data_IF_951131286639
#
_entry.id   IF_951131286639
#
_cell.length_a   1.000
_cell.length_b   1.000
_cell.length_c   1.000
_cell.angle_alpha   90.00
_cell.angle_beta   90.00
_cell.angle_gamma   90.00
#
_symmetry.space_group_name_H-M   'P 1'
#
loop_
_entity.id
_entity.type
_entity.pdbx_description
1 polymer ?
#
# COMPACT_ATOMS: atom_id res chain seq x y z
N UNK A 1 0.00 -11.09 -22.18
CA UNK A 1 1.48 -9.66 -22.73
C UNK A 1 2.39 -10.31 -21.45
N UNK A 2 3.74 -10.78 -21.90
CA UNK A 2 4.80 -11.83 -21.63
C UNK A 2 4.79 -10.38 -20.48
N UNK A 3 4.75 -10.92 -19.23
CA UNK A 3 5.48 -10.33 -17.59
C UNK A 3 6.70 -10.46 -17.86
N UNK A 4 7.25 -11.11 -18.11
CA UNK A 4 8.93 -10.79 -18.33
C UNK A 4 9.13 -9.78 -18.93
N UNK A 5 9.00 -9.08 -19.88
CA UNK A 5 8.86 -7.46 -20.54
C UNK A 5 8.73 -6.71 -19.59
N UNK A 6 7.98 -6.91 -18.48
CA UNK A 6 7.37 -5.67 -17.64
C UNK A 6 8.47 -5.33 -16.39
N UNK A 7 9.44 -6.39 -16.39
CA UNK A 7 10.73 -6.78 -15.17
C UNK A 7 12.34 -5.94 -16.01
N UNK A 8 12.60 -7.06 -17.29
CA UNK A 8 13.73 -6.66 -18.16
C UNK A 8 13.49 -5.35 -19.02
N UNK A 9 12.70 -4.60 -19.24
CA UNK A 9 12.47 -2.97 -19.47
C UNK A 9 13.08 -2.26 -18.42
N UNK A 10 12.93 -2.37 -17.05
CA UNK A 10 13.38 -1.67 -15.86
C UNK A 10 14.62 -1.83 -15.90
N UNK A 11 15.28 -2.72 -16.70
CA UNK A 11 16.81 -2.95 -16.21
C UNK A 11 17.84 -2.38 -17.53
N UNK A 12 16.82 -1.83 -19.15
CA UNK A 12 17.77 -1.50 -19.90
C UNK A 12 17.19 -0.58 -20.73
N UNK A 13 16.73 0.64 -20.21
CA UNK A 13 16.52 1.91 -21.22
C UNK A 13 17.58 3.04 -21.08
N UNK A 14 18.35 3.22 -22.04
CA UNK A 14 19.13 4.50 -22.36
C UNK A 14 18.44 5.86 -22.11
N UNK A 15 18.53 6.30 -21.04
CA UNK A 15 17.87 7.96 -20.82
C UNK A 15 18.00 8.66 -21.84
N UNK A 16 16.50 8.95 -22.42
CA UNK A 16 16.37 10.30 -22.75
C UNK A 16 16.01 11.37 -22.02
N UNK A 17 16.41 12.06 -21.76
CA UNK A 17 16.14 13.20 -20.48
C UNK A 17 14.84 13.65 -20.88
N UNK A 18 13.99 13.53 -21.23
CA UNK A 18 12.71 14.47 -21.21
C UNK A 18 12.12 14.81 -19.90
N UNK A 19 12.53 16.16 -19.78
CA UNK A 19 12.04 16.94 -18.55
C UNK A 19 10.81 17.12 -19.54
N UNK A 20 9.53 16.47 -18.61
CA UNK A 20 8.24 17.14 -18.78
C UNK A 20 8.27 18.24 -17.88
N UNK A 21 8.58 19.11 -18.35
CA UNK A 21 7.80 20.76 -17.62
C UNK A 21 6.41 20.59 -17.42
N UNK A 22 6.03 20.63 -16.49
CA UNK A 22 4.80 20.87 -15.91
C UNK A 22 4.55 22.40 -16.90
N UNK A 23 3.37 22.74 -17.78
CA UNK A 23 3.64 23.70 -18.44
C UNK A 23 3.87 25.03 -17.47
N UNK A 24 4.05 26.10 -17.90
CA UNK A 24 3.82 27.22 -16.60
C UNK A 24 2.97 27.50 -16.29
N UNK A 25 1.71 27.19 -17.27
CA UNK A 25 0.45 28.09 -17.35
C UNK A 25 -0.27 27.04 -16.34
N UNK A 26 -0.05 25.96 -16.25
CA UNK A 26 -0.91 24.89 -15.36
C UNK A 26 0.06 25.39 -13.91
N UNK A 27 0.83 24.95 -13.58
CA UNK A 27 1.54 25.91 -12.17
C UNK A 27 1.64 27.76 -11.76
N UNK A 28 0.91 28.26 -13.02
CA UNK A 28 0.06 29.59 -12.41
C UNK A 28 -1.44 29.66 -12.05
N UNK A 29 -1.76 28.88 -12.75
CA UNK A 29 -3.23 28.87 -12.80
C UNK A 29 -3.65 28.27 -11.25
N UNK A 30 -2.70 26.95 -10.54
CA UNK A 30 -2.53 26.45 -9.07
C UNK A 30 -2.44 27.69 -8.29
N UNK A 31 -1.21 28.33 -8.97
CA UNK A 31 -0.47 29.25 -7.51
C UNK A 31 -1.86 30.33 -7.68
N UNK A 32 -2.62 30.89 -8.82
CA UNK A 32 -3.28 32.05 -8.90
C UNK A 32 -4.57 31.60 -7.38
N UNK A 33 -5.14 30.24 -7.02
CA UNK A 33 -6.10 29.84 -6.06
C UNK A 33 -5.75 30.61 -4.53
N UNK A 34 -5.83 29.11 -4.23
CA UNK A 34 -5.32 29.26 -2.39
C UNK A 34 -3.75 29.39 -2.18
N UNK A 35 -2.83 28.98 -3.24
CA UNK A 35 -1.82 28.57 -3.06
C UNK A 35 -1.39 27.15 -1.82
N UNK A 36 -2.10 26.53 -1.43
CA UNK A 36 -2.51 25.63 -0.55
C UNK A 36 -3.17 24.24 -0.85
N UNK A 37 -2.30 23.58 -0.76
CA UNK A 37 -2.94 22.14 -0.66
C UNK A 37 -3.23 21.16 0.64
N UNK A 38 -4.71 21.00 0.96
CA UNK A 38 -5.19 19.96 2.16
C UNK A 38 -5.17 18.31 1.77
N UNK A 39 -3.77 17.92 2.23
CA UNK A 39 -3.28 16.85 1.91
C UNK A 39 -3.68 15.65 3.06
N UNK A 40 -4.69 14.67 2.87
CA UNK A 40 -5.18 13.57 3.95
C UNK A 40 -4.62 12.34 3.87
N UNK A 41 -3.77 11.50 4.71
CA UNK A 41 -2.54 10.73 3.52
C UNK A 41 -2.10 10.08 5.28
N UNK A 42 -1.97 8.83 4.72
CA UNK A 42 -0.91 8.22 5.53
C UNK A 42 0.61 8.59 5.87
N UNK A 43 1.07 8.21 7.52
CA UNK A 43 1.75 9.22 7.57
C UNK A 43 3.70 8.82 7.04
N UNK A 44 3.22 7.51 6.28
CA UNK A 44 4.67 7.56 5.67
C UNK A 44 4.70 8.45 4.01
N UNK A 45 3.70 8.95 3.76
CA UNK A 45 3.79 9.79 2.39
C UNK A 45 3.69 10.78 2.47
N UNK A 46 4.12 11.48 4.17
CA UNK A 46 3.95 12.95 4.54
C UNK A 46 5.16 13.79 4.61
N UNK A 47 6.49 12.58 4.93
CA UNK A 47 7.76 12.43 4.95
C UNK A 47 8.01 14.21 4.46
N UNK A 48 8.87 14.58 5.18
CA UNK A 48 9.28 15.99 4.55
C UNK A 48 10.14 16.40 3.20
N UNK A 49 10.46 14.86 2.91
CA UNK A 49 11.88 14.93 1.41
C UNK A 49 10.14 15.02 0.22
N UNK A 50 9.13 14.33 0.36
CA UNK A 50 8.22 14.11 -0.15
C UNK A 50 7.23 15.38 -0.13
N UNK A 51 6.64 15.82 1.09
CA UNK A 51 6.14 17.41 0.63
C UNK A 51 7.00 18.38 0.37
N UNK A 52 8.75 18.41 0.60
CA UNK A 52 9.04 19.11 0.47
C UNK A 52 9.36 19.33 -1.38
N UNK A 53 9.33 18.41 -1.82
CA UNK A 53 9.82 18.27 -3.21
C UNK A 53 8.74 18.48 -3.82
N UNK A 54 7.55 18.29 -3.32
CA UNK A 54 6.28 18.81 -4.12
C UNK A 54 6.17 20.56 -4.19
N UNK A 55 6.45 20.93 -3.09
CA UNK A 55 6.37 22.62 -2.55
C UNK A 55 7.57 23.45 -3.57
N UNK A 56 8.67 22.44 -3.91
CA UNK A 56 10.09 23.06 -4.23
C UNK A 56 9.61 23.09 -5.88
N UNK A 57 8.77 21.97 -6.67
CA UNK A 57 8.36 21.44 -7.95
C UNK A 57 7.47 22.87 -8.42
N UNK A 58 6.48 23.13 -7.28
CA UNK A 58 5.31 23.56 -7.97
C UNK A 58 4.99 25.42 -6.86
N UNK A 59 5.54 25.67 -5.61
CA UNK A 59 5.14 26.63 -5.08
C UNK A 59 4.15 26.64 -4.19
N UNK A 60 3.47 25.39 -4.36
CA UNK A 60 2.28 25.35 -3.41
C UNK A 60 2.22 24.41 -1.91
N UNK A 61 1.99 25.20 -0.96
CA UNK A 61 2.11 24.92 0.11
C UNK A 61 1.31 23.80 0.46
N UNK A 62 1.99 22.32 1.38
CA UNK A 62 1.19 21.67 1.96
C UNK A 62 0.49 21.71 3.49
N UNK A 63 -0.63 21.40 3.50
CA UNK A 63 -1.12 20.95 4.86
C UNK A 63 -1.31 19.76 4.87
N UNK A 64 -1.00 18.85 6.02
CA UNK A 64 -1.10 17.35 6.31
C UNK A 64 -1.59 17.33 6.99
N UNK A 65 -2.32 15.85 6.93
CA UNK A 65 -3.96 15.36 7.85
C UNK A 65 -3.57 13.84 7.56
N UNK A 66 -2.89 13.56 8.87
CA UNK A 66 -2.59 11.95 9.00
C UNK A 66 -3.88 11.07 9.36
N UNK A 67 -3.84 9.96 8.58
CA UNK A 67 -4.48 8.73 9.68
C UNK A 67 -4.00 7.35 9.09
N UNK A 68 -4.48 6.33 10.09
CA UNK A 68 -3.58 5.21 10.37
C UNK A 68 -4.20 3.85 9.31
N UNK A 69 -5.51 4.14 9.52
CA UNK A 69 -6.21 2.75 8.48
C UNK A 69 -7.32 3.30 7.76
N UNK A 70 -7.65 2.90 6.27
CA UNK A 70 -8.67 3.42 5.38
C UNK A 70 -9.86 3.67 6.25
N UNK A 71 -10.29 3.01 7.33
CA UNK A 71 -11.64 2.80 8.10
C UNK A 71 -11.75 4.60 9.08
N UNK A 72 -11.06 4.83 9.11
CA UNK A 72 -10.38 6.09 9.84
C UNK A 72 -10.52 7.07 8.95
N UNK A 73 -10.27 7.35 8.09
CA UNK A 73 -10.08 7.95 6.96
C UNK A 73 -11.42 8.01 6.26
N UNK A 74 -12.11 7.38 5.84
CA UNK A 74 -13.29 7.11 5.56
C UNK A 74 -14.37 7.93 6.59
N UNK A 75 -14.34 7.64 7.75
CA UNK A 75 -14.89 8.01 9.04
C UNK A 75 -14.79 9.15 8.94
N UNK A 76 -13.74 10.36 9.05
CA UNK A 76 -12.73 11.15 9.26
C UNK A 76 -14.04 12.42 7.75
N UNK A 77 -13.60 11.48 6.72
CA UNK A 77 -14.34 12.37 5.51
C UNK A 77 -16.22 12.03 5.98
N UNK A 78 -16.47 11.23 6.58
CA UNK A 78 -17.76 11.28 6.62
C UNK A 78 -18.23 12.40 7.28
N UNK A 79 -17.76 12.72 8.63
CA UNK A 79 -17.90 12.91 9.78
C UNK A 79 -17.90 14.32 9.80
N UNK A 80 -16.77 14.81 8.48
CA UNK A 80 -16.72 16.08 8.28
C UNK A 80 -17.34 16.31 6.42
N UNK A 81 -18.31 15.92 6.48
CA UNK A 81 -19.03 15.84 4.84
C UNK A 81 -18.32 16.41 3.35
N UNK A 82 -16.96 15.57 3.87
CA UNK A 82 -16.26 15.34 2.83
C UNK A 82 -15.47 17.08 2.45
N UNK A 83 -15.19 17.34 3.82
CA UNK A 83 -14.75 19.25 3.47
C UNK A 83 -13.76 19.46 4.34
N UNK A 84 -12.56 20.10 3.77
CA UNK A 84 -11.07 20.35 4.91
C UNK A 84 -10.35 19.87 4.03
N UNK A 85 -10.54 18.87 3.06
CA UNK A 85 -9.35 17.97 2.45
C UNK A 85 -9.40 18.47 0.47
N UNK A 86 -8.67 18.29 0.32
CA UNK A 86 -8.29 18.52 -1.08
C UNK A 86 -8.02 16.86 -2.10
N UNK A 87 -7.14 16.67 -1.65
CA UNK A 87 -6.60 14.96 -1.56
C UNK A 87 -6.59 14.04 -0.54
N UNK A 88 -7.36 12.72 -0.50
CA UNK A 88 -7.20 11.67 0.22
C UNK A 88 -6.32 10.75 -0.33
N UNK A 89 -5.90 9.58 0.10
CA UNK A 89 -4.80 8.66 -0.40
C UNK A 89 -5.48 7.36 0.38
N UNK A 90 -6.53 6.81 -0.09
CA UNK A 90 -7.09 5.90 0.15
C UNK A 90 -6.53 4.50 -0.58
N UNK A 91 -6.83 3.36 -0.16
CA UNK A 91 -5.89 2.22 -0.93
C UNK A 91 -7.59 1.41 -1.77
N UNK A 92 -6.84 1.23 -2.99
CA UNK A 92 -8.01 1.45 -4.38
C UNK A 92 -8.81 0.51 -3.65
N UNK A 93 -8.57 -0.75 -3.32
CA UNK A 93 -9.79 -1.76 -2.98
C UNK A 93 -10.69 -1.28 -2.09
N UNK A 94 -10.28 -0.22 -1.17
CA UNK A 94 -11.87 0.29 -0.45
C UNK A 94 -13.12 1.33 -1.11
N UNK A 95 -12.79 1.60 -2.23
CA UNK A 95 -13.43 2.83 -3.05
C UNK A 95 -14.98 2.44 -3.17
N UNK A 96 -15.16 1.21 -3.34
CA UNK A 96 -16.66 0.95 -3.23
C UNK A 96 -17.77 1.14 -1.98
N UNK A 97 -16.87 1.04 -0.67
CA UNK A 97 -17.64 1.48 0.31
C UNK A 97 -17.60 2.84 0.21
N UNK A 98 -16.23 3.65 0.18
CA UNK A 98 -16.44 4.84 0.26
C UNK A 98 -17.32 5.96 -0.80
N UNK A 99 -17.98 5.30 -1.63
CA UNK A 99 -18.64 5.71 -2.58
C UNK A 99 -20.04 5.05 -2.12
N UNK A 100 -20.28 4.24 -1.51
CA UNK A 100 -21.67 4.96 -0.48
C UNK A 100 -22.18 5.78 -0.03
N UNK A 101 -20.74 6.62 0.48
CA UNK A 101 -20.52 7.95 1.14
C UNK A 101 -20.85 9.12 0.05
N UNK A 102 -20.36 9.16 -0.85
CA UNK A 102 -20.54 9.85 -1.39
C UNK A 102 -18.92 10.92 -1.57
N UNK A 103 -17.82 10.44 -1.21
CA UNK A 103 -17.08 10.80 -0.44
C UNK A 103 -15.66 11.38 -1.62
N UNK A 104 -15.78 11.00 -2.78
CA UNK A 104 -14.96 11.44 -3.44
C UNK A 104 -15.48 11.90 -4.99
N UNK A 105 -14.98 12.97 -5.61
CA UNK A 105 -15.67 13.16 -6.92
C UNK A 105 -14.77 12.70 -8.05
N UNK A 106 -15.14 12.72 -9.11
CA UNK A 106 -14.87 12.29 -10.59
C UNK A 106 -13.44 12.90 -11.07
N UNK A 107 -12.64 12.57 -11.17
CA UNK A 107 -11.00 12.88 -11.43
C UNK A 107 -11.36 13.31 -13.52
N UNK A 108 -11.29 14.54 -13.61
CA UNK A 108 -10.61 14.79 -15.46
C UNK A 108 -9.26 14.21 -15.46
N UNK A 109 -9.19 13.15 -16.37
CA UNK A 109 -7.88 12.77 -16.71
C UNK A 109 -7.09 13.42 -17.45
N UNK A 110 -7.97 14.46 -18.20
CA UNK A 110 -7.19 15.31 -19.36
C UNK A 110 -6.90 16.78 -18.88
N UNK A 111 -6.73 16.87 -17.66
CA UNK A 111 -6.00 18.02 -16.33
C UNK A 111 -4.69 17.25 -16.04
N UNK A 112 -4.62 15.85 -16.34
CA UNK A 112 -3.22 15.22 -15.83
C UNK A 112 -2.14 15.08 -16.84
N UNK A 113 -1.51 15.82 -18.10
CA UNK A 113 -0.81 15.66 -18.13
C UNK A 113 0.52 14.76 -18.24
N UNK A 114 0.84 14.66 -16.81
CA UNK A 114 1.93 13.64 -16.56
C UNK A 114 1.53 11.87 -16.53
N UNK A 115 -0.01 11.65 -16.77
CA UNK A 115 -1.12 10.49 -16.49
C UNK A 115 -0.06 9.29 -17.39
N UNK A 116 0.26 9.66 -18.23
CA UNK A 116 0.84 9.17 -19.67
C UNK A 116 2.22 8.17 -19.17
N UNK A 117 2.64 8.74 -17.97
CA UNK A 117 4.26 7.77 -17.12
C UNK A 117 3.35 7.36 -16.51
N UNK A 118 2.20 6.59 -16.02
CA UNK A 118 1.55 5.95 -15.30
C UNK A 118 2.00 4.63 -16.16
N UNK A 119 2.17 3.83 -15.34
CA UNK A 119 2.74 2.31 -15.78
C UNK A 119 0.94 1.90 -16.54
N UNK A 120 1.37 1.11 -18.00
CA UNK A 120 0.01 0.79 -18.13
C UNK A 120 -0.44 -0.55 -17.48
N UNK A 121 -0.21 -1.45 -17.12
CA UNK A 121 -0.69 -2.16 -16.04
C UNK A 121 -1.33 -2.12 -15.06
N UNK A 122 -0.38 -0.84 -14.27
CA UNK A 122 -0.91 -0.30 -12.70
C UNK A 122 -2.82 0.10 -13.38
N UNK A 123 -2.39 1.20 -14.27
CA UNK A 123 -3.82 2.03 -15.06
C UNK A 123 -4.64 0.93 -14.66
N UNK A 124 -4.87 0.08 -16.11
CA UNK A 124 -5.79 -0.66 -16.31
C UNK A 124 -6.12 -2.07 -14.93
N UNK A 125 -5.07 -2.23 -13.86
CA UNK A 125 -5.87 -2.76 -12.72
C UNK A 125 -6.30 -2.29 -11.88
N UNK A 126 -6.20 -0.52 -12.19
CA UNK A 126 -6.79 0.15 -11.12
C UNK A 126 -8.22 0.46 -11.48
N UNK A 127 -8.91 -0.17 -12.28
CA UNK A 127 -9.91 0.01 -12.97
C UNK A 127 -10.70 -0.79 -12.21
N UNK A 128 -10.00 -1.82 -12.05
CA UNK A 128 -10.82 -3.31 -11.66
C UNK A 128 -10.94 -3.39 -10.10
N UNK A 129 -9.46 -2.77 -9.34
CA UNK A 129 -9.50 -2.32 -8.10
C UNK A 129 -10.69 -1.36 -7.31
N UNK A 130 -11.53 -0.65 -7.92
CA UNK A 130 -11.99 0.56 -7.66
C UNK A 130 -11.80 1.60 -7.53
N UNK A 131 -10.90 1.91 -8.58
CA UNK A 131 -10.49 3.45 -8.90
C UNK A 131 -10.98 3.96 -10.18
N UNK A 132 -12.47 3.16 -11.01
CA UNK A 132 -13.62 3.58 -11.49
C UNK A 132 -14.62 2.51 -10.94
N UNK A 133 -15.49 3.63 -10.54
CA UNK A 133 -16.82 3.55 -9.73
C UNK A 133 -18.09 4.04 -10.42
N UNK A 134 -18.96 3.18 -11.01
CA UNK A 134 -20.27 3.76 -11.96
C UNK A 134 -19.79 4.55 -12.69
N UNK A 135 -18.70 3.86 -13.88
CA UNK A 135 -17.72 4.56 -15.07
C UNK A 135 -17.42 6.07 -14.60
N UNK A 136 -17.04 5.98 -13.22
CA UNK A 136 -16.45 7.13 -13.21
C UNK A 136 -14.88 7.12 -12.85
N UNK A 137 -13.79 7.74 -13.03
CA UNK A 137 -12.58 7.50 -12.64
C UNK A 137 -12.43 8.69 -11.03
N UNK A 138 -12.61 7.66 -10.21
CA UNK A 138 -12.58 8.51 -8.45
C UNK A 138 -11.50 8.35 -8.17
N UNK A 139 -10.48 7.20 -8.39
CA UNK A 139 -9.05 6.94 -7.82
C UNK A 139 -7.98 6.89 -8.68
N UNK A 140 -7.25 7.33 -8.55
CA UNK A 140 -5.96 6.76 -9.34
C UNK A 140 -4.74 6.36 -8.62
N UNK A 141 -4.04 5.11 -9.43
CA UNK A 141 -2.72 4.63 -8.18
C UNK A 141 -1.65 5.63 -8.13
N UNK A 142 -0.92 5.46 -6.70
CA UNK A 142 -0.43 6.62 -6.49
C UNK A 142 0.82 5.73 -6.32
N UNK A 143 1.21 4.74 -5.33
CA UNK A 143 2.24 3.71 -5.34
C UNK A 143 1.97 2.55 -4.76
N UNK A 144 2.75 1.41 -4.55
CA UNK A 144 1.91 -0.23 -4.25
C UNK A 144 3.21 -0.82 -3.57
N UNK A 145 2.78 -1.22 -2.92
CA UNK A 145 3.62 -2.74 -2.30
C UNK A 145 3.02 -3.30 -1.27
N UNK A 146 3.90 -4.20 -0.45
CA UNK A 146 3.40 -6.20 -0.11
C UNK A 146 3.32 -5.65 1.69
N UNK A 147 2.46 -6.66 1.93
CA UNK A 147 2.47 -7.00 3.49
C UNK A 147 2.95 -8.47 3.27
N UNK A 148 4.19 -8.60 3.79
CA UNK A 148 4.79 -10.22 4.05
C UNK A 148 5.64 -10.24 4.89
N UNK A 149 6.60 -11.53 4.79
CA UNK A 149 7.24 -11.65 6.14
C UNK A 149 8.62 -10.85 6.18
N UNK A 150 8.61 -10.38 7.71
CA UNK A 150 10.20 -9.66 7.74
C UNK A 150 10.58 -10.20 9.04
N UNK A 151 12.54 -10.67 9.42
CA UNK A 151 12.68 -11.15 10.43
C UNK A 151 13.79 -10.31 10.78
N UNK A 152 14.19 -10.21 12.28
CA UNK A 152 15.61 -10.09 12.80
C UNK A 152 16.60 -11.13 11.81
N UNK A 153 17.15 -10.88 11.39
CA UNK A 153 18.41 -10.91 10.47
C UNK A 153 19.79 -11.39 11.74
N UNK A 154 19.80 -11.12 12.76
CA UNK A 154 20.36 -11.88 14.05
C UNK A 154 20.04 -12.95 14.59
N UNK A 155 18.96 -13.32 14.66
CA UNK A 155 18.20 -13.79 14.88
C UNK A 155 17.69 -15.49 14.05
N UNK A 156 17.21 -14.81 12.75
CA UNK A 156 16.89 -15.80 11.77
C UNK A 156 17.69 -15.58 10.63
N UNK A 157 17.46 -16.65 9.60
CA UNK A 157 18.29 -16.67 8.38
C UNK A 157 17.23 -17.74 7.61
N UNK A 158 16.11 -16.88 7.14
CA UNK A 158 15.73 -17.22 6.11
C UNK A 158 15.99 -17.36 4.67
N UNK A 159 15.96 -18.48 4.00
CA UNK A 159 16.03 -18.20 2.07
C UNK A 159 14.73 -18.11 1.51
N UNK A 160 14.59 -17.91 0.42
CA UNK A 160 13.50 -17.07 -0.16
C UNK A 160 12.08 -18.20 -0.20
N UNK A 161 12.43 -20.32 -0.47
CA UNK A 161 11.74 -21.22 -0.85
C UNK A 161 10.88 -21.90 0.54
N UNK A 162 12.27 -21.43 1.75
CA UNK A 162 11.93 -21.48 3.06
C UNK A 162 10.80 -20.76 3.76
N UNK A 163 10.55 -19.79 3.71
CA UNK A 163 9.75 -18.47 4.33
C UNK A 163 8.36 -18.46 3.46
N UNK A 164 7.58 -18.66 4.46
CA UNK A 164 6.33 -19.53 4.64
C UNK A 164 5.30 -18.30 5.65
N UNK A 165 4.31 -18.10 5.50
CA UNK A 165 3.39 -17.29 6.71
C UNK A 165 2.89 -17.86 7.45
N UNK A 166 2.86 -19.81 7.35
CA UNK A 166 3.27 -20.58 8.51
C UNK A 166 4.33 -20.66 9.49
N UNK A 167 5.17 -19.97 9.63
CA UNK A 167 6.35 -19.58 10.57
C UNK A 167 5.86 -18.71 11.11
N UNK A 168 5.19 -17.60 11.26
CA UNK A 168 4.28 -17.13 12.37
C UNK A 168 3.76 -18.08 13.27
N UNK A 169 3.41 -18.97 13.31
CA UNK A 169 2.98 -19.65 14.08
C UNK A 169 3.49 -21.03 14.65
N UNK A 170 5.11 -21.05 14.57
CA UNK A 170 5.54 -22.07 15.30
C UNK A 170 6.13 -21.64 16.18
N UNK A 171 6.03 -22.44 17.23
CA UNK A 171 6.03 -22.18 18.72
C UNK A 171 7.33 -21.88 19.27
N UNK A 172 8.05 -22.35 18.35
CA UNK A 172 9.87 -21.65 18.57
C UNK A 172 9.74 -19.96 18.72
N UNK A 173 8.66 -19.50 18.13
CA UNK A 173 8.50 -17.78 18.38
C UNK A 173 7.37 -17.57 18.85
N UNK A 174 6.84 -17.97 20.24
CA UNK A 174 6.12 -18.26 21.26
C UNK A 174 6.75 -16.62 21.98
N UNK A 175 5.25 -15.70 21.63
CA UNK A 175 5.31 -14.13 22.64
C UNK A 175 6.67 -13.42 21.50
N UNK A 176 7.02 -13.84 20.72
CA UNK A 176 7.98 -13.05 19.46
C UNK A 176 7.42 -12.63 17.88
N UNK A 177 5.92 -13.17 18.10
CA UNK A 177 5.46 -12.23 16.45
C UNK A 177 4.71 -11.28 16.83
N UNK A 178 4.80 -10.65 15.34
CA UNK A 178 3.86 -9.22 15.09
C UNK A 178 3.18 -9.23 14.15
N UNK A 179 2.17 -8.93 13.97
CA UNK A 179 0.55 -8.63 12.61
C UNK A 179 0.11 -7.82 12.85
N UNK A 180 -0.15 -7.71 11.93
CA UNK A 180 -1.56 -6.90 11.84
C UNK A 180 -3.04 -7.43 12.32
N UNK A 181 -3.65 -6.93 12.71
CA UNK A 181 -5.15 -7.92 13.47
C UNK A 181 -6.35 -8.38 12.15
N UNK A 182 -6.10 -7.52 11.50
CA UNK A 182 -6.73 -8.33 10.09
C UNK A 182 -6.52 -8.52 8.93
N UNK A 183 -5.13 -8.42 8.36
CA UNK A 183 -4.36 -8.88 6.91
C UNK A 183 -3.48 -10.14 7.77
N UNK A 184 -3.29 -10.19 9.13
CA UNK A 184 -3.14 -11.46 9.01
C UNK A 184 -4.15 -12.76 8.66
N UNK A 185 -5.37 -12.38 8.82
CA UNK A 185 -6.05 -13.41 8.26
C UNK A 185 -6.17 -13.93 6.70
N UNK A 186 -5.79 -13.10 5.78
CA UNK A 186 -5.12 -13.34 4.59
C UNK A 186 -3.85 -14.57 4.01
N UNK A 187 -2.45 -13.86 5.08
CA UNK A 187 -1.63 -14.71 4.99
C UNK A 187 -2.01 -15.56 5.36
N UNK A 188 -2.66 -16.39 7.07
CA UNK A 188 -2.78 -17.18 7.47
C UNK A 188 -3.40 -18.00 6.74
N UNK A 189 -4.42 -17.63 5.70
CA UNK A 189 -5.94 -18.60 5.24
C UNK A 189 -4.65 -18.59 4.02
N UNK A 190 -3.78 -18.00 2.91
CA UNK A 190 -3.03 -18.53 2.52
C UNK A 190 -2.01 -19.59 2.36
N UNK A 191 -1.77 -19.95 3.54
CA UNK A 191 -0.70 -20.74 4.48
C UNK A 191 -1.59 -21.71 4.75
N UNK A 192 -2.76 -21.75 4.74
CA UNK A 192 -3.39 -22.87 5.50
C UNK A 192 -4.41 -23.69 3.91
N UNK A 193 -4.91 -22.65 3.24
CA UNK A 193 -5.08 -23.00 1.95
C UNK A 193 -4.04 -23.70 1.05
N UNK A 194 -2.71 -23.38 0.81
CA UNK A 194 -1.33 -24.01 0.92
C UNK A 194 -1.11 -24.86 1.09
N UNK A 195 -1.12 -25.60 2.32
CA UNK A 195 -1.31 -27.08 2.86
C UNK A 195 -2.45 -27.70 3.23
N UNK A 196 -3.40 -27.19 2.11
CA UNK A 196 -4.88 -27.77 2.10
C UNK A 196 -5.91 -28.06 3.29
N UNK A 197 -5.66 -27.45 4.04
CA UNK A 197 -6.52 -27.28 5.26
C UNK A 197 -7.66 -26.47 5.28
N UNK A 198 -7.65 -25.48 4.69
CA UNK A 198 -8.61 -24.58 4.85
C UNK A 198 -8.32 -23.94 2.96
N UNK A 199 -9.04 -25.03 2.15
CA UNK A 199 -9.67 -24.55 0.44
C UNK A 199 -10.22 -23.20 0.70
N UNK A 200 -9.54 -22.26 -0.40
CA UNK A 200 -10.46 -21.24 -0.53
C UNK A 200 -9.92 -20.36 -1.57
N UNK A 201 -9.56 -20.87 -2.69
CA UNK A 201 -8.70 -20.64 -3.32
C UNK A 201 -7.82 -19.51 -3.81
N UNK A 202 -7.18 -19.69 -2.41
CA UNK A 202 -6.17 -18.64 -2.56
C UNK A 202 -6.35 -17.58 -1.54
N UNK A 203 -7.56 -17.80 -0.81
CA UNK A 203 -8.62 -16.79 0.24
C UNK A 203 -9.35 -15.93 -1.26
N UNK A 204 -9.48 -16.15 -2.60
CA UNK A 204 -10.01 -15.15 -3.28
C UNK A 204 -11.61 -15.40 -3.44
N UNK A 205 -12.37 -16.62 -2.79
CA UNK A 205 -13.27 -17.16 -2.86
C UNK A 205 -13.72 -16.01 -1.52
N UNK A 206 -13.49 -15.81 -0.48
CA UNK A 206 -13.57 -14.99 0.72
C UNK A 206 -14.42 -13.52 0.45
N UNK A 207 -14.16 -13.45 -1.11
CA UNK A 207 -14.39 -11.95 -1.72
C UNK A 207 -15.67 -12.07 -2.31
N UNK A 208 -16.65 -13.63 -2.83
CA UNK A 208 -17.47 -13.64 -4.02
C UNK A 208 -18.88 -13.69 -2.63
N UNK A 209 -19.04 -13.95 -1.61
CA UNK A 209 -20.30 -13.80 -0.69
C UNK A 209 -20.00 -13.63 0.67
N UNK A 210 -20.97 -13.40 1.54
CA UNK A 210 -20.64 -12.92 2.68
C UNK A 210 -20.50 -14.49 3.39
N UNK A 211 -21.13 -15.44 2.77
CA UNK A 211 -21.52 -16.74 3.53
C UNK A 211 -20.34 -17.65 3.00
N UNK A 212 -19.57 -17.23 2.34
CA UNK A 212 -18.23 -17.98 1.58
C UNK A 212 -17.05 -17.19 2.93
N UNK A 213 -17.20 -16.02 2.82
CA UNK A 213 -16.25 -15.49 4.07
C UNK A 213 -16.28 -16.15 5.43
N UNK A 214 -17.31 -16.22 5.64
CA UNK A 214 -17.46 -16.67 6.76
C UNK A 214 -17.02 -17.65 7.36
N UNK A 215 -17.47 -19.04 5.86
CA UNK A 215 -17.04 -20.07 6.17
C UNK A 215 -15.51 -20.47 5.99
N UNK A 216 -14.68 -19.62 5.81
CA UNK A 216 -13.76 -19.67 5.48
C UNK A 216 -13.00 -18.71 6.66
N UNK A 217 -13.08 -17.65 7.67
CA UNK A 217 -12.87 -16.84 8.09
C UNK A 217 -13.07 -17.62 9.64
N UNK A 218 -14.03 -18.53 9.62
CA UNK A 218 -14.29 -19.15 10.73
C UNK A 218 -13.48 -19.92 11.42
N UNK A 219 -12.67 -21.20 10.20
CA UNK A 219 -11.35 -22.03 10.20
C UNK A 219 -10.40 -21.11 10.68
N UNK A 220 -10.27 -19.78 9.98
CA UNK A 220 -8.60 -19.44 10.39
C UNK A 220 -8.92 -18.65 11.58
N UNK A 221 -10.04 -18.18 12.00
CA UNK A 221 -10.25 -17.70 13.40
C UNK A 221 -9.73 -18.76 14.20
N UNK A 222 -10.48 -19.89 14.27
CA UNK A 222 -10.06 -20.80 14.76
C UNK A 222 -8.53 -21.52 15.66
N UNK A 223 -8.11 -21.17 13.99
CA UNK A 223 -6.51 -21.59 13.94
C UNK A 223 -6.14 -20.20 15.15
N UNK A 224 -6.38 -19.31 14.72
CA UNK A 224 -5.85 -17.97 14.70
C UNK A 224 -5.57 -17.68 16.43
N UNK A 225 -6.94 -17.89 17.31
CA UNK A 225 -7.03 -18.33 18.40
C UNK A 225 -6.34 -19.30 19.35
N UNK A 226 -5.94 -20.03 18.54
CA UNK A 226 -5.00 -21.82 18.88
C UNK A 226 -3.62 -21.04 19.41
N UNK A 227 -3.15 -20.13 18.19
CA UNK A 227 -2.03 -19.83 17.96
C UNK A 227 -1.85 -18.11 18.34
N UNK A 228 -2.54 -17.57 19.02
CA UNK A 228 -2.34 -16.43 19.92
C UNK A 228 -1.10 -16.13 20.72
N UNK A 229 -1.00 -17.03 21.71
CA UNK A 229 0.58 -17.41 22.26
C UNK A 229 1.83 -16.70 21.60
N UNK A 230 1.80 -16.60 20.27
CA UNK A 230 3.24 -16.65 19.40
C UNK A 230 2.91 -15.27 19.61
N UNK A 231 1.86 -14.26 19.84
CA UNK A 231 1.46 -12.97 19.13
C UNK A 231 2.64 -11.94 20.60
N UNK A 232 3.49 -11.12 19.90
CA UNK A 232 4.08 -10.40 20.82
C UNK A 232 3.02 -8.95 21.33
N UNK A 233 2.83 -8.26 19.92
CA UNK A 233 1.39 -7.42 19.45
C UNK A 233 1.45 -6.96 18.50
N UNK A 234 0.07 -6.41 18.47
CA UNK A 234 -0.20 -6.06 16.90
C UNK A 234 0.09 -4.71 16.93
N UNK A 235 0.01 -4.70 15.94
CA UNK A 235 0.61 -2.80 14.62
C UNK A 235 -0.31 -2.70 13.92
N UNK A 236 -0.45 -0.98 13.82
CA UNK A 236 -1.70 -0.71 12.95
C UNK A 236 -0.81 0.66 11.80
N UNK A 237 0.08 0.87 12.46
CA UNK A 237 0.91 1.91 11.28
C UNK A 237 2.22 1.05 11.15
N UNK A 238 3.05 1.79 10.10
CA UNK A 238 4.79 1.67 10.20
C UNK A 238 5.38 1.32 11.66
N UNK A 239 5.48 2.95 12.21
CA UNK A 239 5.93 3.03 13.23
C UNK A 239 5.78 2.02 13.90
N UNK A 240 4.42 1.42 14.50
CA UNK A 240 4.50 0.03 15.68
C UNK A 240 4.97 -1.20 14.83
N UNK A 241 4.92 -1.31 13.83
CA UNK A 241 5.80 -2.68 13.33
C UNK A 241 7.21 -2.27 13.63
N UNK A 242 7.81 -1.03 12.97
CA UNK A 242 8.73 -0.95 13.26
C UNK A 242 9.48 -0.84 14.85
N UNK A 243 8.73 -0.32 15.87
CA UNK A 243 9.10 -1.04 17.05
C UNK A 243 8.75 -2.20 17.70
N UNK A 244 8.35 -3.28 16.99
CA UNK A 244 7.78 -4.11 17.51
C UNK A 244 9.37 -4.46 17.58
N UNK A 245 9.89 -4.44 16.58
CA UNK A 245 11.28 -5.34 15.99
C UNK A 245 12.48 -4.46 16.73
N UNK A 246 12.53 -3.08 17.02
CA UNK A 246 13.29 -2.52 17.89
C UNK A 246 13.50 -2.18 19.40
N UNK A 247 12.40 -2.74 19.87
CA UNK A 247 12.16 -2.16 21.23
C UNK A 247 11.42 -3.65 21.74
N UNK A 248 10.09 -4.03 21.45
CA UNK A 248 9.44 -5.20 21.66
C UNK A 248 9.98 -6.58 21.45
N UNK A 249 11.05 -6.93 21.00
CA UNK A 249 11.73 -8.04 21.69
C UNK A 249 11.17 -8.79 19.86
N UNK A 250 9.89 -8.56 18.81
CA UNK A 250 10.01 -9.50 18.13
C UNK A 250 11.05 -10.06 17.23
N UNK A 251 10.76 -10.94 16.67
CA UNK A 251 11.61 -11.90 15.96
C UNK A 251 11.27 -12.03 14.44
N UNK A 252 10.18 -12.13 13.91
CA UNK A 252 9.32 -12.32 13.11
C UNK A 252 8.17 -11.63 12.91
N UNK A 253 7.69 -11.32 11.45
CA UNK A 253 6.50 -10.88 11.57
C UNK A 253 5.76 -10.76 10.30
N UNK A 254 4.25 -10.36 10.43
CA UNK A 254 4.04 -10.20 9.01
C UNK A 254 3.91 -8.32 9.18
N UNK A 255 4.15 -7.55 7.81
CA UNK A 255 4.22 -6.59 7.82
C UNK A 255 4.18 -5.66 6.61
N UNK A 256 4.25 -4.58 6.31
CA UNK A 256 4.59 -3.85 5.29
C UNK A 256 5.97 -3.58 4.54
N UNK A 257 6.14 -3.66 3.32
CA UNK A 257 7.58 -3.74 2.98
C UNK A 257 8.53 -2.63 3.17
N UNK A 258 7.51 -1.36 2.69
CA UNK A 258 8.51 -0.28 2.85
C UNK A 258 9.28 0.14 3.85
N UNK A 259 8.54 0.22 5.58
CA UNK A 259 9.31 0.47 6.83
C UNK A 259 10.34 -0.75 7.16
N UNK A 260 10.55 -1.58 6.84
CA UNK A 260 11.43 -2.88 7.04
C UNK A 260 12.44 -2.34 6.21
N UNK A 261 12.07 -2.11 4.89
CA UNK A 261 13.01 -2.22 3.79
C UNK A 261 14.01 -0.72 4.05
N UNK A 262 13.21 0.63 4.49
CA UNK A 262 13.34 1.58 5.11
C UNK A 262 14.80 1.58 6.54
N UNK A 263 14.12 0.71 7.35
CA UNK A 263 15.08 0.01 8.32
C UNK A 263 16.03 -0.58 8.10
N UNK A 264 16.47 -1.30 6.96
CA UNK A 264 17.45 -1.80 6.32
C UNK A 264 18.43 -1.18 6.33
N UNK A 265 17.77 -0.09 5.06
CA UNK A 265 18.38 0.94 4.44
C UNK A 265 19.13 1.52 5.53
N UNK A 266 18.75 1.77 6.58
CA UNK A 266 19.18 2.43 7.80
C UNK A 266 20.87 1.72 8.39
N UNK A 267 20.75 0.29 8.28
CA UNK A 267 21.67 -0.40 8.66
C UNK A 267 21.04 -1.63 10.18
N UNK A 268 19.69 -1.26 10.20
CA UNK A 268 19.21 -2.28 11.47
C UNK A 268 19.31 -3.95 11.02
N UNK A 269 19.36 -4.47 12.11
CA UNK A 269 19.31 -6.01 11.27
C UNK A 269 17.73 -6.58 11.60
N UNK A 270 17.10 -6.30 10.34
CA UNK A 270 16.19 -6.78 10.09
C UNK A 270 16.14 -7.01 8.11
N UNK A 271 15.27 -8.33 8.12
CA UNK A 271 15.25 -8.15 6.18
C UNK A 271 13.15 -8.59 5.87
N UNK A 272 13.27 -8.20 5.18
CA UNK A 272 11.90 -8.21 4.09
C UNK A 272 12.09 -9.18 3.05
N UNK A 273 10.95 -10.48 3.03
CA UNK A 273 11.14 -10.80 2.07
C UNK A 273 9.60 -12.00 1.31
N UNK A 274 9.31 -12.00 0.28
CA UNK A 274 8.16 -12.34 0.27
C UNK A 274 8.05 -13.83 0.31
N UNK A 275 7.19 -14.37 1.07
CA UNK A 275 7.04 -16.16 1.56
C UNK A 275 6.48 -16.43 0.49
N UNK A 276 6.71 -18.11 -0.13
CA UNK A 276 6.62 -19.02 -1.03
C UNK A 276 5.20 -19.10 -1.67
N UNK A 277 3.67 -18.69 -0.28
CA UNK A 277 2.78 -18.47 -0.39
C UNK A 277 2.64 -17.21 -1.63
N UNK A 278 3.37 -15.97 -1.61
CA UNK A 278 3.26 -14.73 -2.31
C UNK A 278 2.95 -13.75 -1.32
N UNK A 279 3.58 -12.15 -1.40
CA UNK A 279 3.50 -11.24 -1.11
C UNK A 279 2.34 -11.04 -1.61
N UNK A 280 1.31 -10.63 -0.37
CA UNK A 280 -0.31 -9.50 -0.22
C UNK A 280 0.39 -8.32 -1.11
N UNK A 281 -0.33 -8.02 -2.20
CA UNK A 281 0.12 -6.25 -2.83
C UNK A 281 -0.84 -5.75 -3.10
N UNK A 282 -1.24 -4.37 -2.12
CA UNK A 282 -1.90 -3.30 -2.35
C UNK A 282 -1.26 -2.17 -3.27
N UNK A 283 -2.06 -1.41 -3.57
CA UNK A 283 -2.25 -0.26 -4.50
C UNK A 283 -2.54 0.83 -3.82
N UNK A 284 -2.33 1.97 -3.06
CA UNK A 284 -2.22 3.26 -2.63
C UNK A 284 -3.09 4.00 -3.65
N UNK A 285 -3.75 4.66 -2.85
CA UNK A 285 -4.01 6.07 -4.29
C UNK A 285 -4.38 7.53 -4.27
N UNK A 286 -4.88 8.09 -5.43
CA UNK A 286 -4.88 9.40 -4.49
C UNK A 286 -6.09 9.66 -5.63
N UNK A 287 -7.17 10.06 -4.50
CA UNK A 287 -8.35 10.84 -5.19
C UNK A 287 -8.64 12.09 -4.70
N UNK A 288 -9.50 13.06 -5.34
CA UNK A 288 -9.67 14.26 -5.13
C UNK A 288 -11.58 14.16 -3.92
N UNK A 289 -11.45 14.96 -3.07
CA UNK A 289 -12.47 14.70 -1.95
C UNK A 289 -13.30 15.72 -2.28
N UNK A 290 -14.73 15.10 -2.17
CA UNK A 290 -15.61 15.37 -3.20
C UNK A 290 -16.27 16.88 -2.82
N UNK A 291 -15.46 17.51 -2.14
CA UNK A 291 -16.28 18.94 -1.18
C UNK A 291 -14.72 19.76 -1.28
N UNK A 292 -13.77 19.21 -2.28
CA UNK A 292 -12.47 20.38 -2.43
C UNK A 292 -12.52 21.06 -2.52
N UNK A 293 -11.73 22.24 -2.01
CA UNK A 293 -12.07 23.45 -2.24
C UNK A 293 -10.78 24.46 -3.01
N UNK A 294 -9.61 23.68 -3.29
CA UNK A 294 -8.19 23.88 -3.95
C UNK A 294 -7.82 23.05 -5.29
N UNK A 295 -8.82 22.60 -6.25
CA UNK A 295 -9.10 21.65 -7.47
C UNK A 295 -7.98 21.82 -7.97
N UNK A 296 -7.18 23.21 -8.53
CA UNK A 296 -6.03 23.30 -9.00
C UNK A 296 -5.02 22.82 -8.45
N UNK A 297 -5.28 23.23 -7.04
CA UNK A 297 -3.61 22.70 -6.39
C UNK A 297 -3.36 20.88 -6.23
N UNK A 298 -5.17 20.48 -6.14
CA UNK A 298 -4.97 19.07 -6.53
C UNK A 298 -4.88 18.19 -7.50
N UNK A 299 -5.25 19.31 -9.04
CA UNK A 299 -4.74 18.72 -9.65
C UNK A 299 -3.18 18.58 -10.65
N UNK A 300 -2.49 19.91 -9.38
CA UNK A 300 -1.05 20.29 -9.42
C UNK A 300 -0.21 18.82 -8.97
N UNK A 301 -1.27 18.62 -7.94
CA UNK A 301 -0.68 17.27 -6.88
C UNK A 301 -0.02 16.08 -7.52
N UNK A 302 -1.77 15.78 -8.64
CA UNK A 302 -1.86 14.51 -9.27
C UNK A 302 -1.21 14.32 -10.28
N UNK A 303 -0.34 15.94 -11.14
CA UNK A 303 0.21 15.68 -12.26
C UNK A 303 1.93 15.72 -11.87
N UNK A 304 2.07 16.66 -10.60
CA UNK A 304 3.49 16.30 -10.28
C UNK A 304 3.88 14.53 -9.97
N UNK A 305 2.65 13.76 -9.26
CA UNK A 305 2.96 12.65 -8.81
C UNK A 305 3.17 11.50 -9.71
N UNK A 306 2.97 11.97 -11.15
CA UNK A 306 3.39 11.43 -12.46
C UNK A 306 4.64 11.56 -12.94
N UNK A 307 5.62 12.59 -12.22
CA UNK A 307 6.87 12.92 -12.71
C UNK A 307 8.06 11.65 -12.01
N UNK A 308 8.69 10.75 -13.16
CA UNK A 308 9.56 10.15 -12.46
C UNK A 308 10.37 10.74 -11.43
N UNK A 309 10.71 11.76 -11.61
CA UNK A 309 11.65 12.30 -10.02
C UNK A 309 10.24 12.01 -9.09
N UNK A 310 8.98 12.94 -8.82
CA UNK A 310 8.19 12.41 -7.98
C UNK A 310 8.28 11.02 -7.54
N UNK A 311 8.06 9.64 -8.10
CA UNK A 311 7.87 8.73 -8.16
C UNK A 311 9.20 7.57 -7.35
N UNK A 312 10.30 8.46 -7.92
CA UNK A 312 11.53 8.16 -7.36
C UNK A 312 11.74 8.91 -5.58
N UNK A 313 11.52 10.17 -5.93
CA UNK A 313 11.60 10.61 -4.12
C UNK A 313 10.74 10.04 -3.34
N UNK A 314 9.02 9.24 -3.73
CA UNK A 314 8.20 8.57 -2.87
C UNK A 314 9.05 7.25 -2.54
N UNK A 315 9.26 6.55 -3.32
CA UNK A 315 10.29 5.55 -3.28
C UNK A 315 11.48 5.16 -2.11
N UNK A 316 12.13 6.19 -2.57
CA UNK A 316 12.79 6.21 -1.49
C UNK A 316 13.10 6.66 -0.21
N UNK A 317 12.13 7.62 0.12
CA UNK A 317 11.70 7.79 1.19
C UNK A 317 11.06 7.07 2.11
N UNK A 318 9.82 6.26 0.77
CA UNK A 318 8.90 5.57 2.04
C UNK A 318 9.58 3.99 1.84
N UNK A 319 10.21 3.89 1.24
CA UNK A 319 10.99 1.96 0.51
C UNK A 319 9.75 1.14 0.17
N UNK A 320 8.33 2.10 -0.23
CA UNK A 320 7.03 1.71 -1.39
C UNK A 320 7.58 1.55 -3.09
N UNK A 321 7.08 1.23 -3.84
CA UNK A 321 6.98 1.03 -4.92
C UNK A 321 6.65 2.14 -5.68
N UNK A 322 7.26 2.64 -6.63
CA UNK A 322 6.46 3.42 -7.54
C UNK A 322 5.42 3.02 -8.69
N UNK A 323 4.60 3.53 -9.21
CA UNK A 323 3.67 3.01 -10.41
C UNK A 323 4.01 3.99 -11.72
N UNK A 324 5.21 4.59 -11.98
CA UNK A 324 5.81 5.81 -12.28
C UNK A 324 6.66 5.23 -13.61
N UNK A 325 6.71 5.50 -14.64
CA UNK A 325 7.64 5.11 -15.68
C UNK A 325 8.89 5.45 -15.29
N UNK A 326 10.58 4.90 -15.43
CA UNK A 326 11.06 5.79 -15.25
C UNK A 326 11.77 5.97 -13.51
N UNK A 327 10.76 6.18 -12.87
CA UNK A 327 11.10 6.28 -11.19
C UNK A 327 12.03 5.13 -10.81
N UNK A 328 12.17 4.27 -11.17
CA UNK A 328 12.94 2.97 -10.82
C UNK A 328 14.75 3.23 -10.98
N UNK A 329 14.82 4.41 -12.69
CA UNK A 329 16.30 4.47 -12.89
C UNK A 329 17.22 5.69 -11.64
N UNK A 330 15.91 6.21 -11.17
CA UNK A 330 16.43 7.41 -10.63
C UNK A 330 16.45 6.87 -9.05
N UNK A 331 16.24 5.79 -8.75
CA UNK A 331 16.57 5.47 -7.13
C UNK A 331 17.55 5.20 -6.67
N UNK A 332 18.16 5.35 -5.61
CA UNK A 332 18.96 5.36 -4.84
C UNK A 332 20.03 3.76 -4.99
N UNK A 333 21.08 3.26 -4.94
CA UNK A 333 21.61 1.74 -5.26
C UNK A 333 21.35 0.92 -3.41
N UNK A 334 21.10 1.70 -2.23
CA UNK A 334 20.18 1.10 -1.37
C UNK A 334 18.84 0.71 -1.35
N UNK A 335 18.38 1.44 -1.94
CA UNK A 335 16.91 1.06 -2.72
C UNK A 335 16.31 -0.03 -3.30
N UNK A 336 17.24 0.27 -4.19
CA UNK A 336 16.90 -0.74 -5.15
C UNK A 336 17.73 -1.72 -4.83
N UNK A 337 18.92 -2.07 -4.08
CA UNK A 337 19.03 -3.50 -3.82
C UNK A 337 18.08 -3.69 -2.74
N UNK A 338 17.45 -3.17 -1.90
CA UNK A 338 16.35 -3.26 -0.93
C UNK A 338 15.03 -4.09 -1.58
N UNK A 339 15.04 -3.52 -2.63
CA UNK A 339 13.90 -4.35 -3.64
C UNK A 339 14.42 -5.66 -4.23
N UNK A 340 15.04 -5.95 -4.87
CA UNK A 340 15.79 -6.98 -5.54
C UNK A 340 15.87 -7.92 -4.21
N UNK A 341 16.54 -7.81 -3.18
CA UNK A 341 16.53 -8.79 -2.10
C UNK A 341 15.17 -9.03 -1.56
N UNK A 342 13.96 -8.28 -1.37
CA UNK A 342 12.45 -8.63 -0.64
C UNK A 342 11.89 -8.93 -1.66
N UNK A 343 12.01 -8.89 -3.04
CA UNK A 343 11.33 -9.75 -4.50
C UNK A 343 12.38 -10.79 -5.12
N UNK A 344 13.28 -11.61 -4.32
CA UNK A 344 14.14 -12.86 -5.39
C UNK A 344 13.37 -13.54 -6.27
N UNK A 345 14.14 -13.69 -7.17
CA UNK A 345 13.67 -14.95 -8.40
C UNK A 345 12.07 -14.89 -8.95
N UNK A 346 11.20 -15.51 -8.22
CA UNK A 346 10.07 -15.44 -9.31
C UNK A 346 9.03 -15.15 -8.71
N UNK A 347 9.65 -13.66 -7.26
CA UNK A 347 8.54 -13.63 -6.11
C UNK A 347 7.80 -12.48 -6.86
N UNK A 348 7.93 -12.04 -7.65
CA UNK A 348 7.27 -10.27 -8.63
C UNK A 348 6.22 -11.55 -9.14
N UNK A 349 6.30 -12.55 -9.51
CA UNK A 349 5.33 -13.48 -10.46
C UNK A 349 4.35 -13.96 -9.43
N UNK A 350 4.31 -14.35 -8.34
CA UNK A 350 4.31 -15.26 -7.25
C UNK A 350 3.23 -13.80 -6.48
N UNK A 351 3.09 -12.97 -6.86
CA UNK A 351 2.17 -11.81 -5.87
C UNK A 351 0.82 -12.12 -5.74
N UNK A 352 -0.03 -11.97 -4.65
CA UNK A 352 -0.78 -12.27 -4.22
C UNK A 352 -1.78 -10.78 -4.07
N UNK A 353 -2.43 -10.61 -5.38
CA UNK A 353 -3.19 -8.87 -5.19
C UNK A 353 -4.52 -9.16 -4.41
N UNK A 354 -4.64 -7.80 -3.52
CA UNK A 354 -5.89 -7.85 -3.44
C UNK A 354 -6.57 -7.75 -3.90
N UNK A 355 -8.35 -7.76 -3.86
CA UNK A 355 -9.54 -7.56 -4.82
C UNK A 355 -10.19 -6.29 -5.11
N UNK A 356 -10.93 -5.86 -5.15
CA UNK A 356 -12.05 -4.47 -4.80
C UNK A 356 -12.84 -5.11 -3.75
N UNK A 357 -12.97 -4.58 -2.33
CA UNK A 357 -13.68 -5.29 -1.44
C UNK A 357 -14.95 -5.16 -1.37
N UNK A 358 -16.31 -6.04 -1.53
CA UNK A 358 -17.27 -5.38 -1.80
C UNK A 358 -18.03 -4.82 -0.45
N UNK A 359 -18.69 -3.51 -0.57
CA UNK A 359 -19.17 -2.95 1.09
C UNK A 359 -19.65 -3.53 1.93
N UNK A 360 -20.29 -5.15 2.05
CA UNK A 360 -19.80 -6.16 3.18
C UNK A 360 -18.78 -6.54 3.78
N UNK A 361 -17.84 -6.38 2.91
CA UNK A 361 -16.44 -7.70 3.64
C UNK A 361 -15.94 -6.59 4.31
N UNK A 362 -15.94 -5.03 4.79
CA UNK A 362 -15.01 -4.86 5.90
C UNK A 362 -15.71 -4.70 6.66
N UNK A 363 -17.17 -4.65 6.74
CA UNK A 363 -17.73 -4.61 7.83
C UNK A 363 -17.96 -6.23 8.33
N UNK A 364 -17.83 -7.09 7.96
CA UNK A 364 -18.17 -8.48 8.01
C UNK A 364 -16.36 -8.81 8.55
N UNK A 365 -15.22 -8.47 8.21
CA UNK A 365 -14.00 -8.75 8.45
C UNK A 365 -13.96 -7.87 9.74
N UNK A 366 -14.43 -6.79 10.08
CA UNK A 366 -14.10 -6.13 11.37
C UNK A 366 -14.56 -6.88 12.63
N UNK A 367 -15.80 -7.92 12.36
CA UNK A 367 -15.68 -8.41 13.35
C UNK A 367 -15.10 -9.84 13.71
N UNK A 368 -14.35 -10.28 12.59
CA UNK A 368 -13.49 -11.46 12.97
C UNK A 368 -12.41 -10.78 13.13
N UNK A 369 -11.47 -9.58 13.14
CA UNK A 369 -10.43 -8.91 13.52
C UNK A 369 -10.72 -9.03 15.10
N UNK A 370 -12.14 -7.68 15.64
CA UNK A 370 -12.66 -7.66 17.06
C UNK A 370 -12.83 -9.49 17.79
N UNK A 371 -13.13 -10.48 17.88
CA UNK A 371 -13.31 -11.35 18.01
C UNK A 371 -11.74 -11.61 18.46
N UNK A 372 -10.91 -11.69 16.90
CA UNK A 372 -9.38 -12.25 17.58
C UNK A 372 -8.59 -11.49 18.30
N UNK A 373 -8.21 -10.17 18.72
CA UNK A 373 -8.18 -9.23 19.31
C UNK A 373 -8.75 -9.80 20.79
N UNK A 374 -9.37 -9.89 21.05
CA UNK A 374 -10.69 -10.34 22.09
C UNK A 374 -10.15 -11.27 22.80
N UNK A 375 -9.88 -12.66 21.98
CA UNK A 375 -9.56 -13.88 22.79
C UNK A 375 -7.96 -13.97 23.45
#
# INVERSE_FOLDING_TARGET
MDRRSFIKKAASGTAVFATASMGPWFIKDALSSSGTLNLFTWPDYSKPEVIHAFEKATGIKVKVTNYSTNQECMNKLRATRAKGFDIAQPSLTEFALHMEFELYQEIDEGKIPNLSNLESAFYEKSKKLGGVIRGQRVGLPYDWGTEAMAFNTEKLNFKYNDLSYGNLWDDAYMGKVTCRPHSVFIGTGLYLDAIGKVPSNRMYDTYESEEKMKKVYDQILAFLIEKKKNIKMFWNNAQDHQLAFLQNGCVIGQTWDGPILTMKKEGRPVNYMAPKEGAMTWVDSMAIVKNAKNLEQAYAFLNWAYTPEAGAVVANATGYNSVVKGAADLLDEKTKKGFAQAYPQDALERLWWYVSEPAWFVPARTVYRDQFQAA
#
